data_IF_953531350262
#
_entry.id   IF_953531350262
#
_cell.length_a   1.000
_cell.length_b   1.000
_cell.length_c   1.000
_cell.angle_alpha   90.00
_cell.angle_beta   90.00
_cell.angle_gamma   90.00
#
_symmetry.space_group_name_H-M   'P 1'
#
loop_
_entity.id
_entity.type
_entity.pdbx_description
1 polymer ?
#
# COMPACT_ATOMS: atom_id res chain seq x y z
N UNK A 1 2.07 -27.75 -1.74
CA UNK A 1 0.99 -28.10 -2.68
C UNK A 1 -0.09 -26.87 -1.60
N UNK A 2 -0.53 -25.75 -2.50
CA UNK A 2 -1.36 -24.76 -1.85
C UNK A 2 -2.88 -25.10 -2.72
N UNK A 3 -4.04 -25.96 -2.07
CA UNK A 3 -4.73 -26.29 -2.33
C UNK A 3 -6.10 -24.30 -2.53
N UNK A 4 -5.86 -24.04 -3.48
CA UNK A 4 -6.96 -23.07 -4.03
C UNK A 4 -8.24 -23.44 -4.05
N UNK A 5 -8.88 -22.51 -3.23
CA UNK A 5 -10.77 -23.20 -2.89
C UNK A 5 -11.26 -21.90 -4.20
N UNK A 6 -11.97 -22.48 -5.26
CA UNK A 6 -13.09 -21.65 -6.39
C UNK A 6 -14.13 -21.73 -5.54
N UNK A 7 -14.77 -20.20 -4.40
CA UNK A 7 -16.14 -20.28 -4.09
C UNK A 7 -16.67 -19.61 -5.34
N UNK A 8 -18.07 -19.73 -4.90
CA UNK A 8 -19.17 -19.29 -6.53
C UNK A 8 -19.61 -17.99 -6.20
N UNK A 9 -19.90 -17.53 -4.72
CA UNK A 9 -19.95 -15.93 -4.24
C UNK A 9 -18.94 -15.63 -3.22
N UNK A 10 -18.76 -14.42 -2.78
CA UNK A 10 -18.18 -13.86 -1.40
C UNK A 10 -18.61 -12.85 -1.43
N UNK A 11 -18.90 -13.05 0.04
CA UNK A 11 -19.86 -11.17 0.80
C UNK A 11 -18.74 -10.70 1.73
N UNK A 12 -19.03 -9.58 1.64
CA UNK A 12 -18.25 -8.56 2.56
C UNK A 12 -19.00 -8.37 3.59
N UNK A 13 -18.07 -8.83 4.67
CA UNK A 13 -18.87 -8.90 6.21
C UNK A 13 -18.63 -7.53 7.02
N UNK A 14 -17.97 -6.47 6.08
CA UNK A 14 -17.30 -5.19 7.60
C UNK A 14 -16.27 -4.64 5.99
N UNK A 15 -15.32 -3.32 7.05
CA UNK A 15 -14.33 -2.96 5.99
C UNK A 15 -13.32 -3.74 7.21
N UNK A 16 -12.04 -3.57 6.20
CA UNK A 16 -11.01 -4.11 7.33
C UNK A 16 -10.92 -3.11 8.14
N UNK A 17 -9.93 -3.19 9.10
CA UNK A 17 -9.60 -1.49 9.99
C UNK A 17 -8.13 -0.89 9.53
N UNK A 18 -7.74 -1.58 8.43
CA UNK A 18 -6.76 -0.82 7.71
C UNK A 18 -6.76 -1.74 6.50
N UNK A 19 -6.03 -0.73 4.94
CA UNK A 19 -5.75 -1.16 3.78
C UNK A 19 -4.22 -1.22 3.67
N UNK A 20 -4.04 -2.58 2.60
CA UNK A 20 -2.33 -2.03 2.17
C UNK A 20 -1.76 -0.98 1.65
N UNK A 21 -1.05 -0.35 1.83
CA UNK A 21 -0.69 0.73 1.37
C UNK A 21 -1.28 1.65 2.18
N UNK A 22 -2.19 1.78 2.69
CA UNK A 22 -2.54 3.01 3.80
C UNK A 22 -1.52 3.78 4.66
N UNK A 23 -1.45 4.97 5.04
CA UNK A 23 -0.69 5.58 5.63
C UNK A 23 -1.53 5.37 7.16
N UNK A 24 -0.33 5.02 8.36
CA UNK A 24 -0.57 5.26 9.82
C UNK A 24 0.45 5.79 10.62
N UNK A 25 0.03 6.05 11.85
CA UNK A 25 1.27 5.94 12.73
C UNK A 25 1.57 5.18 13.48
N UNK A 26 2.62 4.25 13.95
CA UNK A 26 2.72 3.12 14.63
C UNK A 26 3.56 3.82 15.71
N UNK A 27 3.49 3.27 17.14
CA UNK A 27 4.03 2.87 18.12
C UNK A 27 4.77 2.12 18.28
N UNK A 28 6.54 2.34 18.80
CA UNK A 28 7.27 1.56 18.58
C UNK A 28 7.91 1.28 20.19
N UNK A 29 8.99 0.85 20.39
CA UNK A 29 10.02 0.50 21.50
C UNK A 29 10.80 2.16 22.00
N UNK A 30 10.92 2.99 21.06
CA UNK A 30 11.47 3.73 21.46
C UNK A 30 10.45 5.12 22.25
N UNK A 31 8.86 4.73 22.23
CA UNK A 31 8.12 5.56 22.86
C UNK A 31 7.95 6.78 22.25
N UNK A 32 7.66 6.69 20.96
CA UNK A 32 7.07 7.54 19.87
C UNK A 32 6.41 6.84 18.93
N UNK A 33 5.18 7.92 18.62
CA UNK A 33 4.53 7.97 17.23
C UNK A 33 5.30 8.00 16.07
N UNK A 34 5.92 6.91 15.12
CA UNK A 34 6.43 7.24 14.18
C UNK A 34 5.68 6.67 12.93
N UNK A 35 5.52 7.92 11.07
CA UNK A 35 4.94 7.91 10.36
C UNK A 35 5.03 6.14 9.40
N UNK A 36 3.83 5.64 9.26
CA UNK A 36 4.54 4.17 8.09
C UNK A 36 3.33 4.08 7.45
N UNK A 37 3.94 2.68 6.27
CA UNK A 37 2.64 2.62 5.21
C UNK A 37 2.42 0.89 5.96
N UNK A 38 0.98 0.41 5.65
CA UNK A 38 0.89 -1.30 5.30
C UNK A 38 1.43 -1.63 4.72
N UNK A 39 1.78 -2.65 4.82
CA UNK A 39 2.05 -3.82 3.61
C UNK A 39 1.10 -5.10 3.78
N UNK A 40 0.91 -5.47 4.88
CA UNK A 40 0.20 -6.97 5.21
C UNK A 40 -0.53 -6.31 6.07
N UNK A 41 -2.08 -7.44 5.78
CA UNK A 41 -3.03 -6.92 7.14
C UNK A 41 -3.51 -8.51 7.98
N UNK A 42 -2.45 -9.43 7.46
CA UNK A 42 -2.88 -10.71 8.75
C UNK A 42 -1.23 -11.54 8.99
N UNK A 43 -0.81 -11.02 9.88
CA UNK A 43 -0.90 -10.19 10.67
C UNK A 43 -0.21 -8.84 9.72
N UNK A 44 -0.90 -7.97 10.92
CA UNK A 44 -0.66 -6.36 10.46
C UNK A 44 0.59 -5.92 10.45
N UNK A 45 1.11 -5.86 9.39
CA UNK A 45 2.56 -5.33 9.56
C UNK A 45 2.54 -3.87 8.24
N UNK A 46 3.26 -3.16 8.90
CA UNK A 46 3.75 -1.34 8.43
C UNK A 46 5.27 -1.42 7.96
N UNK A 47 5.68 -0.79 7.00
CA UNK A 47 7.03 -0.22 7.13
C UNK A 47 6.77 1.20 8.00
N UNK A 48 7.71 1.32 8.68
CA UNK A 48 8.02 2.56 9.59
C UNK A 48 8.80 3.56 8.46
N UNK A 49 8.66 5.05 8.02
CA UNK A 49 9.36 5.47 7.16
C UNK A 49 10.97 5.43 7.48
N UNK A 50 11.87 5.13 6.80
CA UNK A 50 13.26 5.20 6.90
C UNK A 50 13.36 3.71 7.18
N UNK A 51 12.59 2.71 7.26
CA UNK A 51 13.38 1.43 7.29
C UNK A 51 13.10 0.90 6.15
N UNK A 52 13.40 -0.50 6.00
CA UNK A 52 13.58 -1.11 4.55
C UNK A 52 12.78 -3.01 5.08
N UNK A 53 12.57 -2.72 6.32
CA UNK A 53 11.60 -3.92 6.94
C UNK A 53 10.35 -3.90 7.35
N UNK A 54 9.47 -4.36 7.21
CA UNK A 54 7.83 -4.32 7.71
C UNK A 54 7.96 -5.24 9.05
N UNK A 55 7.11 -4.46 10.25
CA UNK A 55 7.65 -4.93 11.41
C UNK A 55 5.33 -4.58 11.81
N UNK A 56 5.45 -5.81 12.49
CA UNK A 56 4.40 -5.38 13.83
C UNK A 56 3.97 -4.99 14.47
N UNK A 57 3.90 -3.45 15.18
CA UNK A 57 4.06 -2.76 16.25
C UNK A 57 2.93 -2.96 17.60
N UNK A 58 3.11 -1.98 18.83
CA UNK A 58 2.28 -2.43 19.45
C UNK A 58 1.14 -2.03 19.25
N UNK A 59 1.01 -0.68 18.67
CA UNK A 59 -0.36 0.19 18.23
C UNK A 59 0.41 0.54 17.03
N UNK A 60 -0.88 0.79 16.24
CA UNK A 60 -1.18 1.25 15.07
C UNK A 60 -2.42 2.51 15.24
N UNK A 61 -2.05 3.72 14.33
CA UNK A 61 -3.55 4.50 13.95
C UNK A 61 -3.39 4.97 12.81
N UNK A 62 -4.88 5.36 12.53
CA UNK A 62 -5.25 5.90 10.71
C UNK A 62 -4.21 7.04 10.90
N UNK A 63 -3.75 7.64 9.85
CA UNK A 63 -3.48 9.15 9.70
C UNK A 63 -4.32 10.34 9.22
N UNK A 64 -5.69 9.03 8.17
CA UNK A 64 -6.79 9.75 7.85
C UNK A 64 -6.57 9.73 6.34
N UNK A 65 -5.64 9.14 5.33
CA UNK A 65 -5.86 8.76 4.00
C UNK A 65 -5.30 7.88 3.52
N UNK A 66 -5.16 7.08 2.99
CA UNK A 66 -4.07 6.57 1.78
C UNK A 66 -3.22 7.37 0.75
N UNK A 67 -2.90 7.95 0.29
CA UNK A 67 -1.95 8.91 -0.49
C UNK A 67 -2.45 8.37 -1.76
N UNK A 68 -2.56 6.90 -2.04
CA UNK A 68 -2.88 6.31 -3.20
C UNK A 68 -3.70 4.99 -2.77
N UNK A 69 -4.68 4.81 -4.30
CA UNK A 69 -5.55 3.51 -4.04
C UNK A 69 -5.04 2.78 -4.93
N UNK A 70 -5.19 1.55 -5.28
CA UNK A 70 -4.74 0.28 -6.02
C UNK A 70 -5.95 0.74 -7.14
N UNK A 71 -5.68 0.74 -8.46
CA UNK A 71 -6.76 1.55 -9.76
C UNK A 71 -6.88 2.97 -9.84
N UNK A 72 -6.85 3.92 -8.68
CA UNK A 72 -6.20 5.42 -8.47
C UNK A 72 -6.16 5.66 -9.72
N UNK A 73 -6.14 6.74 -10.86
CA UNK A 73 -5.27 7.46 -11.47
C UNK A 73 -4.33 8.79 -11.36
N UNK A 74 -3.17 8.62 -11.93
CA UNK A 74 -2.55 9.44 -11.20
C UNK A 74 -1.63 9.99 -12.33
N UNK A 75 -0.49 11.14 -12.12
CA UNK A 75 0.07 11.43 -13.36
C UNK A 75 1.48 11.44 -12.87
N UNK A 76 2.07 10.98 -13.74
CA UNK A 76 3.77 10.14 -13.70
C UNK A 76 4.51 10.85 -14.52
N UNK A 77 5.71 11.55 -13.68
CA UNK A 77 7.01 11.99 -14.44
C UNK A 77 7.97 11.13 -15.18
N UNK A 78 8.38 11.11 -16.21
CA UNK A 78 8.97 9.88 -16.69
C UNK A 78 10.20 10.44 -17.58
N UNK A 79 11.42 9.36 -17.92
CA UNK A 79 12.84 10.07 -18.04
C UNK A 79 12.65 10.65 -19.82
N UNK A 80 11.38 10.70 -20.59
CA UNK A 80 11.41 11.47 -21.86
C UNK A 80 11.04 13.47 -20.85
N UNK A 81 10.97 13.32 -19.35
CA UNK A 81 10.57 14.61 -18.82
C UNK A 81 9.54 15.50 -19.50
N UNK A 82 8.44 14.69 -19.33
CA UNK A 82 7.33 14.62 -19.82
C UNK A 82 5.96 14.00 -18.60
N UNK A 83 4.93 14.45 -18.21
CA UNK A 83 3.69 14.21 -17.32
C UNK A 83 2.71 13.02 -18.57
N UNK A 84 2.75 12.03 -18.17
CA UNK A 84 1.74 11.05 -18.68
C UNK A 84 0.83 10.63 -17.69
N UNK A 85 -0.56 10.34 -18.14
CA UNK A 85 -1.48 9.42 -16.79
C UNK A 85 -1.12 8.15 -16.93
N UNK A 86 -1.50 7.38 -15.60
CA UNK A 86 -1.44 6.04 -15.32
C UNK A 86 -2.17 5.62 -14.36
N UNK A 87 -1.93 4.33 -14.23
CA UNK A 87 -3.11 3.42 -12.98
C UNK A 87 -1.70 3.02 -12.00
N UNK A 88 -2.46 3.47 -10.71
CA UNK A 88 -1.79 2.67 -9.51
C UNK A 88 -1.85 0.84 -9.44
N UNK A 89 -1.07 0.37 -9.77
CA UNK A 89 -1.02 -1.04 -9.86
C UNK A 89 -0.77 -1.83 -8.07
N UNK A 90 0.17 -1.37 -7.83
CA UNK A 90 0.43 -1.66 -6.15
C UNK A 90 0.76 -0.77 -5.63
N UNK A 91 0.84 -0.50 -3.66
CA UNK A 91 1.23 0.65 -2.95
C UNK A 91 2.57 -0.02 -2.16
N UNK A 92 2.59 -1.05 -2.36
CA UNK A 92 4.03 -1.10 -1.59
C UNK A 92 4.84 -2.20 -2.23
N UNK A 93 6.10 -1.93 -3.19
CA UNK A 93 6.46 -0.36 -3.47
C UNK A 93 5.30 0.15 -4.24
N UNK A 94 5.10 1.43 -4.25
CA UNK A 94 4.36 2.14 -5.12
C UNK A 94 4.69 1.84 -6.68
N UNK A 95 3.63 1.50 -7.49
CA UNK A 95 3.69 0.78 -8.99
C UNK A 95 2.70 1.30 -9.78
N UNK A 96 2.69 2.36 -10.50
CA UNK A 96 1.80 2.58 -11.57
C UNK A 96 2.41 2.59 -12.94
N UNK A 97 1.40 1.42 -13.49
CA UNK A 97 1.73 1.61 -15.34
C UNK A 97 0.99 2.80 -15.95
N UNK A 98 1.79 3.51 -16.85
CA UNK A 98 1.72 4.52 -17.38
C UNK A 98 0.73 4.00 -18.85
N UNK A 99 0.18 4.59 -18.85
CA UNK A 99 -0.55 4.39 -20.47
C UNK A 99 -0.07 4.36 -21.52
N UNK A 100 -0.30 2.80 -22.32
CA UNK A 100 0.82 2.69 -23.24
C UNK A 100 1.64 2.19 -22.93
N UNK A 101 2.51 1.80 -21.54
CA UNK A 101 3.66 1.15 -21.12
C UNK A 101 2.93 0.06 -20.77
N UNK A 102 3.91 -1.37 -20.99
CA UNK A 102 3.82 -2.55 -20.43
C UNK A 102 5.01 -2.71 -18.97
N UNK A 103 5.42 -1.96 -19.03
CA UNK A 103 6.06 -1.96 -17.73
C UNK A 103 5.94 -1.04 -16.70
N UNK A 104 5.31 -1.12 -15.51
CA UNK A 104 5.27 -0.39 -14.50
C UNK A 104 6.20 0.13 -13.25
N UNK A 105 5.98 1.08 -13.35
CA UNK A 105 7.82 2.26 -12.55
C UNK A 105 7.07 2.16 -11.01
N UNK A 106 8.60 2.17 -10.67
CA UNK A 106 8.54 2.01 -9.47
C UNK A 106 9.04 3.00 -8.42
N UNK A 107 8.04 3.99 -7.94
CA UNK A 107 8.60 4.42 -7.03
C UNK A 107 8.91 4.27 -5.51
#
# INVERSE_FOLDING_TARGET
SENAYVFADTQHTGEAPFHVGERVQVWDNEASWGPGTVSQLTPLRVFRDGSENAYVFADTQHTGEAPFHVGERVQVWDNEASWGPGTVSQLTPLRVFRDGSENAYVF
#
